data_IF_450883212663
#
_entry.id   IF_450883212663
#
_cell.length_a   1.000
_cell.length_b   1.000
_cell.length_c   1.000
_cell.angle_alpha   90.00
_cell.angle_beta   90.00
_cell.angle_gamma   90.00
#
_symmetry.space_group_name_H-M   'P 1'
#
loop_
_entity.id
_entity.type
_entity.pdbx_description
1 polymer ?
#
# COMPACT_ATOMS: atom_id res chain seq x y z
N UNK A 1 -5.95 -11.40 -7.43
CA UNK A 1 -6.46 -10.95 -6.65
C UNK A 1 -7.98 -10.16 -6.70
N UNK A 2 -8.95 -10.39 -8.03
CA UNK A 2 -10.12 -9.07 -8.27
C UNK A 2 -10.99 -9.75 -7.39
N UNK A 3 -11.13 -11.64 -6.58
CA UNK A 3 -12.03 -11.65 -5.95
C UNK A 3 -12.57 -11.24 -4.58
N UNK A 4 -11.36 -10.53 -4.29
CA UNK A 4 -11.22 -10.21 -3.02
C UNK A 4 -12.00 -8.47 -3.20
N UNK A 5 -12.21 -7.81 -4.33
CA UNK A 5 -12.53 -6.19 -4.64
C UNK A 5 -13.70 -5.89 -4.00
N UNK A 6 -14.60 -6.75 -4.35
CA UNK A 6 -16.18 -6.79 -4.03
C UNK A 6 -15.98 -6.11 -2.54
N UNK A 7 -15.69 -7.15 -1.13
CA UNK A 7 -15.91 -7.42 -0.33
C UNK A 7 -14.89 -5.98 0.51
N UNK A 8 -13.68 -5.85 -0.21
CA UNK A 8 -13.66 -4.75 0.20
C UNK A 8 -13.72 -3.34 0.25
N UNK A 9 -14.15 -2.83 -1.14
CA UNK A 9 -14.83 -2.10 -1.72
C UNK A 9 -16.08 -1.63 -0.57
N UNK A 10 -17.01 -3.13 -0.65
CA UNK A 10 -18.00 -2.82 0.32
C UNK A 10 -17.86 -2.22 1.95
N UNK A 11 -16.85 -2.79 2.76
CA UNK A 11 -16.39 -2.67 3.74
C UNK A 11 -15.76 -1.02 3.46
N UNK A 12 -15.22 -0.84 2.97
CA UNK A 12 -14.08 0.67 3.07
C UNK A 12 -15.37 1.82 2.97
N UNK A 13 -16.29 1.11 1.83
CA UNK A 13 -17.58 2.62 2.12
C UNK A 13 -18.18 2.53 3.29
N UNK A 14 -18.29 1.97 4.58
CA UNK A 14 -18.75 1.56 5.30
C UNK A 14 -17.69 2.39 6.42
N UNK A 15 -16.51 2.63 6.52
CA UNK A 15 -15.37 2.64 7.30
C UNK A 15 -14.66 3.24 7.70
N UNK A 16 -13.90 3.88 5.76
CA UNK A 16 -12.99 4.01 5.52
C UNK A 16 -13.04 5.71 4.95
N UNK A 17 -12.92 6.71 5.79
CA UNK A 17 -12.36 8.24 5.39
C UNK A 17 -13.93 8.79 5.23
N UNK A 18 -15.28 8.25 6.12
CA UNK A 18 -16.33 8.53 6.07
C UNK A 18 -16.78 10.05 6.12
N UNK A 19 -17.70 10.99 5.13
CA UNK A 19 -17.34 12.02 5.23
C UNK A 19 -16.60 12.95 4.99
N UNK A 20 -14.97 12.31 4.32
CA UNK A 20 -14.34 13.05 3.31
C UNK A 20 -14.19 12.80 2.19
N UNK A 21 -13.65 13.33 1.43
CA UNK A 21 -13.85 12.91 -0.18
C UNK A 21 -12.61 12.08 -0.44
N UNK A 22 -12.74 11.02 -1.30
CA UNK A 22 -12.10 9.50 -1.22
C UNK A 22 -12.06 9.45 -2.92
N UNK A 23 -10.96 8.94 -3.06
CA UNK A 23 -10.65 8.42 -4.60
C UNK A 23 -10.17 7.20 -4.67
N UNK A 24 -10.69 6.20 -5.02
CA UNK A 24 -10.32 4.65 -4.75
C UNK A 24 -9.49 4.65 -6.40
N UNK A 25 -8.30 4.21 -6.23
CA UNK A 25 -7.60 3.60 -7.17
C UNK A 25 -7.55 1.93 -7.54
N UNK A 26 -7.95 1.59 -8.42
CA UNK A 26 -8.05 -0.29 -8.57
C UNK A 26 -7.20 -0.49 -9.46
N UNK A 27 -5.78 -0.59 -9.17
CA UNK A 27 -4.51 -1.67 -10.21
C UNK A 27 -4.74 -3.04 -10.46
N UNK A 28 -5.23 -3.26 -11.96
CA UNK A 28 -6.08 -4.46 -12.14
C UNK A 28 -5.31 -5.23 -13.64
N UNK A 29 -4.70 -6.01 -13.55
CA UNK A 29 -4.95 -6.86 -15.58
C UNK A 29 -6.11 -7.14 -15.29
N UNK A 30 -7.46 -6.92 -14.98
CA UNK A 30 -8.42 -7.35 -15.46
C UNK A 30 -9.56 -6.40 -15.14
N UNK A 31 -9.50 -5.19 -15.92
CA UNK A 31 -10.42 -4.22 -15.49
C UNK A 31 -11.84 -4.86 -15.66
N UNK A 32 -12.35 -5.37 -16.39
CA UNK A 32 -13.54 -5.76 -16.60
C UNK A 32 -14.40 -6.51 -15.42
N UNK A 33 -13.08 -7.32 -14.70
CA UNK A 33 -13.47 -7.95 -13.33
C UNK A 33 -13.46 -6.84 -12.08
N UNK A 34 -13.70 -5.76 -12.01
CA UNK A 34 -13.50 -4.91 -10.87
C UNK A 34 -15.17 -4.85 -11.01
N UNK A 35 -15.92 -5.08 -9.34
CA UNK A 35 -17.23 -5.27 -9.17
C UNK A 35 -17.78 -3.76 -9.19
N UNK A 36 -19.00 -3.77 -10.01
CA UNK A 36 -19.65 -2.35 -9.73
C UNK A 36 -20.38 -2.40 -7.81
N UNK A 37 -19.45 -1.34 -7.51
CA UNK A 37 -20.19 -1.39 -6.11
C UNK A 37 -20.23 0.07 -5.60
N UNK A 38 -21.71 0.31 -4.84
CA UNK A 38 -22.05 1.86 -5.12
C UNK A 38 -21.70 2.63 -3.89
N UNK A 39 -20.87 4.24 -4.27
CA UNK A 39 -20.43 4.99 -3.84
C UNK A 39 -21.07 6.09 -3.28
N UNK A 40 -21.03 6.36 -2.15
CA UNK A 40 -21.14 7.37 -1.13
C UNK A 40 -20.76 8.46 -2.02
N UNK A 41 -21.72 10.27 -1.79
CA UNK A 41 -21.44 11.32 -2.37
C UNK A 41 -19.60 12.07 -1.95
N UNK A 42 -19.61 12.58 -3.18
CA UNK A 42 -18.30 12.87 -3.10
C UNK A 42 -16.65 11.60 -2.99
N UNK A 43 -17.33 10.46 -3.46
CA UNK A 43 -16.28 9.41 -3.86
C UNK A 43 -16.67 8.95 -4.81
N UNK A 44 -15.09 8.88 -5.59
CA UNK A 44 -15.10 8.03 -6.54
C UNK A 44 -13.52 7.13 -6.96
N UNK A 45 -14.13 6.11 -8.51
CA UNK A 45 -13.24 5.12 -8.43
C UNK A 45 -12.67 5.19 -9.69
N UNK A 46 -11.40 4.75 -9.63
CA UNK A 46 -10.84 4.44 -11.20
C UNK A 46 -9.81 3.41 -11.09
N UNK A 47 -10.39 2.73 -12.34
CA UNK A 47 -9.44 1.56 -12.70
C UNK A 47 -8.48 1.96 -13.45
N UNK A 48 -7.10 1.03 -13.34
CA UNK A 48 -5.91 1.52 -13.46
C UNK A 48 -5.63 0.13 -14.60
N UNK A 49 -5.36 -0.23 -15.16
CA UNK A 49 -4.73 -1.64 -15.95
C UNK A 49 -3.53 -1.69 -15.64
N UNK A 50 -2.92 -2.88 -15.29
CA UNK A 50 -1.43 -3.02 -15.33
C UNK A 50 -1.36 -4.16 -15.59
N UNK A 51 -0.07 -4.45 -16.00
CA UNK A 51 0.39 -6.03 -16.22
C UNK A 51 0.53 -7.03 -14.88
N UNK A 52 0.03 -8.42 -15.59
CA UNK A 52 0.16 -9.28 -14.43
C UNK A 52 1.74 -9.63 -14.65
N UNK A 53 2.12 -9.90 -13.31
CA UNK A 53 3.40 -10.86 -13.12
C UNK A 53 3.36 -11.87 -12.65
N UNK A 54 4.07 -12.90 -13.51
CA UNK A 54 3.97 -14.38 -12.97
C UNK A 54 3.96 -14.71 -11.55
N UNK A 55 4.94 -14.14 -11.11
CA UNK A 55 5.21 -14.54 -9.37
C UNK A 55 4.83 -13.31 -8.63
N UNK A 56 4.28 -13.97 -7.49
CA UNK A 56 3.25 -13.66 -6.41
C UNK A 56 4.00 -12.40 -5.90
N UNK A 57 5.29 -12.81 -5.99
CA UNK A 57 6.68 -12.18 -4.99
C UNK A 57 6.38 -10.86 -6.06
N UNK A 58 6.45 -10.91 -6.79
CA UNK A 58 6.92 -9.50 -8.31
C UNK A 58 5.64 -9.12 -8.26
N UNK A 59 4.42 -9.79 -8.00
CA UNK A 59 3.44 -9.14 -8.10
C UNK A 59 3.38 -7.67 -7.02
N UNK A 60 3.25 -8.06 -5.63
CA UNK A 60 3.45 -7.18 -4.76
C UNK A 60 4.64 -6.63 -4.39
N UNK A 61 5.56 -6.70 -4.88
CA UNK A 61 7.08 -5.73 -5.22
C UNK A 61 6.89 -4.78 -6.38
N UNK A 62 6.50 -5.18 -7.15
CA UNK A 62 6.07 -3.84 -8.22
C UNK A 62 4.98 -3.21 -8.10
N UNK A 63 4.21 -3.01 -6.90
CA UNK A 63 3.67 -2.05 -6.29
C UNK A 63 4.18 -0.68 -6.05
N UNK A 64 5.59 -0.79 -5.67
CA UNK A 64 6.24 0.39 -5.43
C UNK A 64 6.39 0.83 -6.66
N UNK A 65 6.82 0.31 -7.64
CA UNK A 65 7.31 1.14 -8.96
C UNK A 65 5.50 1.62 -9.60
N UNK A 66 4.44 0.94 -9.35
CA UNK A 66 2.97 0.88 -9.53
C UNK A 66 2.88 2.70 -9.20
N UNK A 67 2.73 2.32 -7.81
CA UNK A 67 2.65 3.73 -7.30
C UNK A 67 3.17 4.76 -7.10
N UNK A 68 4.52 4.90 -7.64
CA UNK A 68 5.41 5.92 -8.04
C UNK A 68 5.19 6.41 -9.15
N UNK A 69 5.21 5.60 -10.04
CA UNK A 69 4.85 6.30 -11.49
C UNK A 69 3.83 7.24 -11.19
N UNK A 70 2.32 6.22 -10.71
CA UNK A 70 0.70 7.03 -10.84
C UNK A 70 1.26 8.40 -9.55
N UNK A 71 1.69 8.31 -9.04
CA UNK A 71 1.83 9.40 -8.02
C UNK A 71 2.52 10.98 -9.00
N UNK A 72 3.43 10.47 -9.86
CA UNK A 72 4.09 11.79 -10.95
C UNK A 72 2.57 11.67 -12.15
N UNK A 73 2.00 10.73 -12.47
CA UNK A 73 0.62 11.22 -13.65
C UNK A 73 -0.23 11.02 -12.89
N UNK A 74 -0.99 11.63 -11.60
CA UNK A 74 -2.43 11.46 -11.43
C UNK A 74 -2.41 11.96 -9.43
N UNK A 75 -1.88 11.02 -8.57
CA UNK A 75 -1.84 11.54 -7.42
C UNK A 75 -1.95 13.07 -7.38
N UNK A 76 -0.43 13.28 -7.35
CA UNK A 76 -0.39 14.79 -6.90
C UNK A 76 -0.94 16.22 -7.14
N UNK A 77 -1.74 15.67 -8.60
CA UNK A 77 -3.10 16.66 -8.63
C UNK A 77 -4.49 16.28 -8.43
N UNK A 78 -4.59 15.10 -7.92
CA UNK A 78 -5.87 14.64 -7.60
C UNK A 78 -6.07 14.76 -5.84
N UNK A 79 -5.35 13.85 -5.45
CA UNK A 79 -5.23 13.79 -3.71
C UNK A 79 -4.20 14.60 -2.90
N UNK A 80 -4.55 15.08 -1.57
CA UNK A 80 -3.75 15.09 -0.62
C UNK A 80 -3.05 14.29 -0.22
N UNK A 81 -3.70 12.87 0.10
CA UNK A 81 -2.92 11.86 0.92
C UNK A 81 -2.81 10.68 0.35
N UNK A 82 -2.37 9.48 0.24
CA UNK A 82 -2.63 8.20 -0.49
C UNK A 82 -2.30 7.47 1.01
N UNK A 83 -3.21 6.21 0.64
CA UNK A 83 -3.44 5.19 2.02
C UNK A 83 -2.80 4.11 1.05
N UNK A 84 -2.37 2.77 1.03
CA UNK A 84 -1.71 2.20 0.18
C UNK A 84 -1.98 0.81 0.95
N UNK A 85 -3.10 -0.14 0.61
CA UNK A 85 -3.19 -1.13 1.48
C UNK A 85 -3.31 -2.46 0.22
N UNK A 86 -3.26 -3.84 1.09
CA UNK A 86 -3.69 -4.52 0.51
C UNK A 86 -5.08 -5.74 0.33
N UNK A 87 -5.71 -5.58 -0.83
CA UNK A 87 -6.80 -6.14 -1.04
C UNK A 87 -7.67 -7.27 -0.50
N UNK A 88 -6.59 -8.43 -0.02
CA UNK A 88 -7.28 -9.34 0.66
C UNK A 88 -7.84 -8.89 2.06
N UNK A 89 -7.94 -8.02 2.49
CA UNK A 89 -8.58 -7.43 3.83
C UNK A 89 -10.18 -7.28 3.60
N UNK A 90 -10.63 -6.98 5.06
CA UNK A 90 -11.83 -6.30 5.03
C UNK A 90 -11.83 -5.26 6.46
N UNK A 91 -12.42 -3.78 5.66
CA UNK A 91 -13.15 -2.82 7.04
C UNK A 91 -13.98 -3.59 7.86
N UNK A 92 -14.14 -3.78 8.99
CA UNK A 92 -14.84 -3.45 10.46
C UNK A 92 -15.15 -2.64 11.25
N UNK A 93 -14.52 -1.62 11.68
CA UNK A 93 -14.54 -0.52 12.51
C UNK A 93 -13.77 0.57 11.97
N UNK A 94 -14.23 1.99 12.27
CA UNK A 94 -13.50 3.19 11.71
C UNK A 94 -11.99 3.12 11.54
N UNK A 95 -11.97 3.67 10.07
CA UNK A 95 -10.48 4.38 9.76
C UNK A 95 -10.82 5.53 8.79
N UNK A 96 -10.04 6.72 9.73
CA UNK A 96 -10.64 8.08 9.37
C UNK A 96 -9.43 9.18 9.46
N UNK A 97 -9.71 10.08 9.62
CA UNK A 97 -8.43 11.11 9.23
C UNK A 97 -7.43 10.93 10.05
N UNK A 98 -7.35 10.15 11.58
CA UNK A 98 -6.70 10.03 12.85
C UNK A 98 -5.22 9.16 12.23
N UNK A 99 -5.28 8.54 10.75
CA UNK A 99 -4.04 8.10 10.46
C UNK A 99 -3.44 8.77 9.54
N UNK A 100 -3.94 10.55 9.06
CA UNK A 100 -3.40 10.93 8.00
C UNK A 100 -2.01 11.84 8.49
N UNK A 101 -1.00 11.56 8.20
CA UNK A 101 0.51 12.60 8.49
C UNK A 101 0.89 12.76 7.30
N UNK A 102 1.94 13.38 7.46
CA UNK A 102 3.13 13.15 6.16
C UNK A 102 3.68 11.42 6.05
N UNK A 103 3.81 11.15 6.42
CA UNK A 103 4.35 9.40 6.62
C UNK A 103 3.91 8.48 7.58
N UNK A 104 3.33 7.44 7.43
CA UNK A 104 2.83 6.42 8.06
C UNK A 104 3.37 5.20 8.18
N UNK A 105 3.34 4.29 8.77
CA UNK A 105 3.81 2.81 8.69
C UNK A 105 2.79 1.86 9.81
N UNK A 106 2.07 1.12 9.86
CA UNK A 106 1.34 0.43 10.73
C UNK A 106 1.76 -0.66 11.28
N UNK A 107 2.01 -1.10 12.71
CA UNK A 107 2.88 -1.78 12.90
C UNK A 107 1.84 -3.81 12.91
N UNK A 108 3.10 -4.30 12.87
CA UNK A 108 2.64 -5.81 11.91
C UNK A 108 2.06 -6.55 13.15
N UNK A 109 0.56 -7.24 13.09
CA UNK A 109 -0.13 -7.68 14.44
C UNK A 109 0.55 -8.76 14.35
N UNK A 110 1.80 -9.59 14.25
CA UNK A 110 2.56 -10.82 14.67
C UNK A 110 3.68 -10.21 15.75
N UNK A 111 3.97 -8.48 15.51
CA UNK A 111 4.76 -8.18 15.84
C UNK A 111 5.18 -7.37 17.09
N UNK A 112 3.96 -6.79 17.41
CA UNK A 112 4.67 -5.59 17.78
C UNK A 112 4.16 -5.94 19.56
N UNK A 113 4.62 -7.15 20.26
CA UNK A 113 5.08 -7.36 21.30
C UNK A 113 6.35 -7.78 21.32
N UNK A 114 6.78 -8.05 19.97
CA UNK A 114 8.24 -8.69 19.75
C UNK A 114 9.40 -7.93 20.19
N UNK A 115 10.91 -8.25 20.59
CA UNK A 115 12.15 -7.29 20.66
C UNK A 115 12.09 -7.37 19.08
N UNK A 116 13.25 -6.59 18.91
CA UNK A 116 13.67 -6.35 17.51
C UNK A 116 14.58 -7.69 17.08
N UNK A 117 15.38 -8.31 18.03
CA UNK A 117 16.00 -8.88 17.39
C UNK A 117 15.19 -10.52 16.75
N UNK A 118 14.19 -10.48 16.79
CA UNK A 118 13.13 -11.74 16.73
C UNK A 118 12.40 -11.06 15.58
N UNK A 119 12.59 -9.91 14.97
CA UNK A 119 11.81 -9.06 13.65
C UNK A 119 12.59 -9.41 12.88
N UNK A 120 11.46 -10.12 11.16
CA UNK A 120 11.73 -10.68 10.10
C UNK A 120 12.86 -9.50 9.18
N UNK A 121 13.38 -8.65 9.63
CA UNK A 121 14.28 -7.57 8.58
C UNK A 121 14.72 -9.07 8.18
N UNK A 122 15.50 -8.31 6.77
CA UNK A 122 16.53 -9.13 5.71
C UNK A 122 17.88 -8.67 6.64
N UNK A 123 18.49 -9.86 6.83
CA UNK A 123 19.72 -10.09 7.65
C UNK A 123 20.96 -10.23 7.05
N UNK A 124 20.76 -10.94 5.51
CA UNK A 124 21.76 -10.43 4.75
C UNK A 124 22.62 -9.22 4.35
N UNK A 125 23.71 -8.98 4.66
CA UNK A 125 24.28 -7.56 4.57
C UNK A 125 24.31 -7.44 3.39
N UNK A 126 24.39 -7.90 2.26
CA UNK A 126 24.26 -7.98 0.50
C UNK A 126 23.14 -7.22 0.18
N UNK A 127 22.14 -7.45 0.79
CA UNK A 127 20.79 -6.85 0.45
C UNK A 127 20.81 -5.14 0.84
N UNK A 128 20.13 -4.43 -0.09
CA UNK A 128 19.88 -3.18 0.39
C UNK A 128 18.63 -2.89 1.67
N UNK A 129 17.72 -3.64 1.46
CA UNK A 129 17.15 -4.07 2.99
C UNK A 129 17.57 -4.76 4.45
N UNK A 130 19.07 -4.82 4.48
CA UNK A 130 19.50 -4.92 5.68
C UNK A 130 19.42 -4.04 7.09
N UNK A 131 19.23 -5.00 7.75
CA UNK A 131 18.90 -4.15 9.32
C UNK A 131 19.65 -5.02 10.08
N UNK A 132 20.77 -4.47 10.95
CA UNK A 132 21.29 -5.36 12.30
C UNK A 132 20.51 -5.37 12.90
N UNK A 133 20.98 -6.59 14.11
CA UNK A 133 20.21 -7.55 14.76
C UNK A 133 20.10 -6.39 16.11
N UNK A 134 20.70 -5.29 16.22
CA UNK A 134 20.39 -4.12 17.01
C UNK A 134 19.71 -3.01 16.94
N UNK A 135 19.47 -3.20 15.42
CA UNK A 135 18.92 -1.78 15.21
C UNK A 135 17.24 -2.18 14.95
N UNK A 136 16.54 -1.03 14.71
CA UNK A 136 14.91 -0.99 14.22
C UNK A 136 14.37 -0.79 15.96
N UNK A 137 13.11 0.10 15.07
CA UNK A 137 12.10 0.55 16.27
C UNK A 137 10.77 -0.58 16.23
N UNK A 138 10.32 -0.41 15.22
CA UNK A 138 8.91 -1.45 15.19
C UNK A 138 9.51 -2.46 14.02
N UNK A 139 8.95 -3.58 13.56
CA UNK A 139 8.16 -4.39 12.28
C UNK A 139 7.04 -3.99 11.72
N UNK A 140 7.24 -3.01 10.18
CA UNK A 140 6.00 -2.45 10.22
C UNK A 140 5.37 -3.57 8.58
N UNK A 141 4.17 -3.18 8.45
CA UNK A 141 3.06 -3.70 7.73
C UNK A 141 3.46 -3.56 6.35
N UNK A 142 3.76 -4.28 5.29
CA UNK A 142 3.43 -4.02 3.65
C UNK A 142 2.64 -3.54 3.38
N UNK A 143 1.54 -4.45 3.87
CA UNK A 143 -0.16 -4.50 4.10
C UNK A 143 -0.94 -2.63 3.82
N UNK A 144 0.18 -1.97 4.43
CA UNK A 144 -0.74 -0.88 5.26
C UNK A 144 0.11 0.30 5.40
N UNK A 145 0.30 1.07 4.76
CA UNK A 145 1.02 2.21 4.59
C UNK A 145 0.45 3.80 3.78
N UNK A 146 0.91 5.12 4.11
CA UNK A 146 0.64 5.69 3.31
C UNK A 146 0.99 7.21 3.94
N UNK A 147 0.93 8.52 3.29
CA UNK A 147 1.44 9.43 3.96
C UNK A 147 0.81 10.45 2.93
N UNK A 148 1.12 11.84 2.60
CA UNK A 148 0.94 13.18 1.81
C UNK A 148 1.54 12.39 0.38
N UNK A 149 1.37 12.81 -0.91
CA UNK A 149 1.28 12.26 -1.68
C UNK A 149 3.48 12.02 -1.97
N UNK A 150 3.68 13.18 -1.55
CA UNK A 150 5.22 13.52 -1.81
C UNK A 150 6.00 13.00 -1.07
N UNK A 151 5.61 12.53 0.23
CA UNK A 151 6.03 11.62 1.21
C UNK A 151 5.94 9.85 0.46
N UNK A 152 4.89 9.24 -0.20
CA UNK A 152 4.48 8.25 -0.73
C UNK A 152 5.53 8.12 -1.75
N UNK A 153 5.64 8.81 -2.99
CA UNK A 153 6.19 8.81 -3.55
C UNK A 153 7.95 8.59 -3.50
N UNK A 154 8.42 9.46 -2.10
CA UNK A 154 9.64 8.94 -1.70
C UNK A 154 9.55 7.51 -1.38
N UNK A 155 9.00 7.29 -0.76
CA UNK A 155 9.01 5.51 -0.36
C UNK A 155 8.89 4.68 -1.73
N UNK A 156 7.91 4.94 -2.16
CA UNK A 156 7.86 3.74 -3.07
C UNK A 156 9.06 3.88 -4.47
N UNK A 157 9.19 4.97 -4.75
CA UNK A 157 10.59 5.18 -5.59
C UNK A 157 11.72 4.57 -4.48
N UNK A 158 12.02 4.84 -3.76
CA UNK A 158 13.40 4.51 -2.66
C UNK A 158 12.98 2.78 -2.69
N UNK A 159 12.22 1.96 -2.11
CA UNK A 159 11.90 1.14 -1.90
C UNK A 159 11.76 0.40 -3.29
N UNK A 160 11.20 0.62 -4.45
CA UNK A 160 11.59 0.08 -5.93
C UNK A 160 12.94 0.09 -6.27
N UNK A 161 14.06 1.29 -6.11
CA UNK A 161 15.13 1.27 -6.56
C UNK A 161 16.09 0.49 -6.07
N UNK A 162 15.75 0.36 -4.46
CA UNK A 162 16.79 -0.77 -3.77
C UNK A 162 16.24 -2.49 -4.04
N UNK A 163 14.78 -2.66 -4.63
CA UNK A 163 14.83 -3.78 -5.24
C UNK A 163 15.47 -3.80 -6.32
N UNK A 164 15.65 -2.77 -7.61
CA UNK A 164 15.97 -3.15 -8.58
C UNK A 164 17.78 -3.37 -8.55
N UNK A 165 18.24 -2.54 -7.06
CA UNK A 165 19.48 -3.30 -6.86
C UNK A 165 19.68 -4.51 -6.38
N UNK A 166 18.91 -5.09 -5.58
CA UNK A 166 18.76 -6.31 -4.85
C UNK A 166 18.78 -7.18 -6.01
N UNK A 167 18.21 -7.06 -7.01
CA UNK A 167 17.84 -8.02 -8.35
C UNK A 167 18.95 -8.08 -9.19
N UNK A 168 20.07 -6.95 -9.41
CA UNK A 168 20.86 -6.92 -10.06
C UNK A 168 22.64 -7.70 -9.34
N UNK A 169 22.48 -7.80 -8.02
CA UNK A 169 23.24 -8.53 -7.35
C UNK A 169 22.99 -10.21 -6.69
#
# INVERSE_FOLDING_TARGET
>A
YVAFLKLFLETAEKHFMVGHRVHYYVFTDQPAAVPRVTLGTGRQLTVLEVRAYKRWQDVSMRRMEMISDFCERRFLSEVDYLVCVDVDMEFRDHVGVEILTPLFGTLHPGFYGSSREAFTYERRPQSQAYIPKDEGDFYYLGGFFGGSVQEVQRLTRACHQAMMVDQAN
#
